data_IF_627332941106
#
_entry.id   IF_627332941106
#
_cell.length_a   1.000
_cell.length_b   1.000
_cell.length_c   1.000
_cell.angle_alpha   90.00
_cell.angle_beta   90.00
_cell.angle_gamma   90.00
#
_symmetry.space_group_name_H-M   'P 1'
#
loop_
_entity.id
_entity.type
_entity.pdbx_description
1 polymer ?
#
# COMPACT_ATOMS: atom_id res chain seq x y z
N UNK A 1 21.30 -21.68 -18.79
CA UNK A 1 20.91 -20.47 -18.61
C UNK A 1 18.98 -20.54 -18.85
N UNK A 2 18.29 -20.21 -18.42
CA UNK A 2 16.75 -19.86 -18.72
C UNK A 2 17.14 -18.45 -19.35
N UNK A 3 16.67 -18.47 -20.74
CA UNK A 3 16.40 -17.52 -21.33
C UNK A 3 15.33 -16.38 -21.03
N UNK A 4 15.19 -15.39 -20.59
CA UNK A 4 14.34 -14.42 -19.98
C UNK A 4 13.54 -13.57 -21.16
N UNK A 5 13.01 -13.96 -21.99
CA UNK A 5 12.85 -12.85 -23.10
C UNK A 5 11.93 -12.28 -22.26
N UNK A 6 12.21 -10.72 -21.81
CA UNK A 6 11.56 -9.76 -21.31
C UNK A 6 10.28 -9.10 -22.63
N UNK A 7 9.55 -9.36 -23.00
CA UNK A 7 8.25 -8.49 -23.90
C UNK A 7 7.62 -7.61 -23.14
N UNK A 8 8.63 -6.36 -23.43
CA UNK A 8 8.17 -5.30 -23.25
C UNK A 8 7.17 -4.49 -24.30
N UNK A 9 5.97 -5.02 -24.33
CA UNK A 9 4.76 -4.90 -25.06
C UNK A 9 4.62 -3.64 -24.25
N UNK A 10 4.85 -2.48 -24.44
CA UNK A 10 5.02 -0.85 -24.29
C UNK A 10 3.87 -0.68 -25.49
N UNK A 11 2.24 -0.95 -24.77
CA UNK A 11 1.42 -0.63 -25.65
C UNK A 11 1.02 1.06 -25.53
N UNK A 12 2.20 1.53 -26.84
CA UNK A 12 2.54 2.63 -27.00
C UNK A 12 1.31 3.58 -27.95
N UNK A 13 0.33 2.95 -28.18
CA UNK A 13 -1.13 2.93 -28.99
C UNK A 13 -1.62 4.10 -27.87
N UNK A 14 -1.03 5.40 -27.40
CA UNK A 14 -1.85 5.96 -26.47
C UNK A 14 -0.67 6.66 -25.97
N UNK A 15 0.80 6.69 -25.87
CA UNK A 15 1.57 7.86 -25.33
C UNK A 15 1.59 8.76 -26.18
N UNK A 16 0.51 9.24 -26.48
CA UNK A 16 0.87 10.88 -27.03
C UNK A 16 1.68 12.18 -25.89
N UNK A 17 2.86 11.87 -26.13
CA UNK A 17 3.74 12.89 -25.91
C UNK A 17 3.01 14.13 -25.86
N UNK A 18 2.82 14.77 -24.87
CA UNK A 18 1.85 16.28 -24.86
C UNK A 18 2.09 17.22 -26.35
N UNK A 19 1.32 17.10 -26.98
CA UNK A 19 1.27 17.51 -28.03
C UNK A 19 1.04 19.43 -27.76
N UNK A 20 0.40 19.87 -26.69
CA UNK A 20 0.49 21.10 -26.22
C UNK A 20 0.56 21.65 -25.11
N UNK A 21 0.71 22.71 -24.69
CA UNK A 21 1.33 23.35 -22.87
C UNK A 21 0.27 22.82 -21.80
N UNK A 22 -1.32 22.60 -22.22
CA UNK A 22 -2.16 21.89 -21.07
C UNK A 22 -1.49 20.38 -20.50
N UNK A 23 -1.19 19.94 -21.78
CA UNK A 23 -1.12 18.16 -22.03
C UNK A 23 0.60 18.17 -21.07
N UNK A 24 1.19 19.19 -21.40
CA UNK A 24 2.21 18.97 -20.60
C UNK A 24 2.29 19.09 -19.18
N UNK A 25 1.42 20.34 -18.56
CA UNK A 25 1.72 20.56 -17.11
C UNK A 25 0.82 19.28 -16.63
N UNK A 26 -0.39 19.02 -17.18
CA UNK A 26 -1.18 17.91 -16.67
C UNK A 26 -0.45 16.82 -16.23
N UNK A 27 0.78 15.91 -17.45
CA UNK A 27 1.73 15.37 -16.81
C UNK A 27 2.86 15.17 -15.99
N UNK A 28 3.05 16.81 -15.79
CA UNK A 28 4.12 16.82 -14.92
C UNK A 28 3.48 17.46 -13.41
N UNK A 29 2.26 17.30 -13.50
CA UNK A 29 1.49 17.31 -12.46
C UNK A 29 1.52 15.82 -11.95
N UNK A 30 1.21 15.01 -12.68
CA UNK A 30 0.93 13.48 -12.86
C UNK A 30 2.19 12.75 -12.07
N UNK A 31 3.19 13.24 -12.64
CA UNK A 31 4.58 12.69 -12.24
C UNK A 31 5.43 12.72 -11.25
N UNK A 32 5.07 14.15 -10.84
CA UNK A 32 6.08 15.07 -10.11
C UNK A 32 5.37 14.55 -8.38
N UNK A 33 6.07 13.67 -7.16
CA UNK A 33 5.98 13.85 -5.86
C UNK A 33 5.80 14.78 -5.38
N UNK A 34 4.90 14.72 -4.40
CA UNK A 34 4.02 16.33 -3.69
C UNK A 34 4.40 15.74 -2.33
N UNK A 35 3.67 16.80 -1.34
CA UNK A 35 3.26 16.54 0.36
C UNK A 35 2.64 15.25 0.77
N UNK A 36 1.77 14.51 0.16
CA UNK A 36 1.47 13.31 0.03
C UNK A 36 2.29 11.88 0.04
N UNK A 37 3.24 12.11 -1.00
CA UNK A 37 4.14 11.17 -1.03
C UNK A 37 5.61 11.52 0.13
N UNK A 38 5.70 12.76 0.42
CA UNK A 38 6.61 12.53 1.43
C UNK A 38 5.95 12.69 2.23
N UNK A 39 4.78 12.59 3.21
CA UNK A 39 4.01 11.94 4.23
C UNK A 39 4.34 10.69 4.24
N UNK A 40 4.29 9.77 3.38
CA UNK A 40 4.48 8.28 3.22
C UNK A 40 6.31 8.02 4.57
N UNK A 41 7.04 9.00 4.12
CA UNK A 41 8.42 8.90 5.22
C UNK A 41 8.23 9.02 6.59
N UNK A 42 7.23 8.97 7.26
CA UNK A 42 6.81 8.82 8.40
C UNK A 42 7.12 7.45 8.81
N UNK A 43 6.86 6.57 7.78
CA UNK A 43 6.61 5.07 8.17
C UNK A 43 8.28 4.61 7.43
N UNK A 44 9.54 5.28 7.52
CA UNK A 44 10.94 4.84 6.98
C UNK A 44 11.58 4.14 8.48
N UNK A 45 12.03 2.80 8.22
CA UNK A 45 13.07 2.60 9.28
C UNK A 45 13.01 1.23 9.70
N UNK A 46 13.40 0.26 10.70
CA UNK A 46 13.38 -0.44 10.78
C UNK A 46 12.14 -0.34 12.77
N UNK A 47 10.84 -0.90 12.60
CA UNK A 47 10.08 -1.02 13.55
C UNK A 47 9.78 -2.60 14.65
N UNK A 48 9.20 -3.13 15.84
CA UNK A 48 8.60 -3.63 16.10
C UNK A 48 7.51 -3.37 15.88
N UNK A 49 6.09 -4.19 15.85
CA UNK A 49 4.46 -4.06 16.31
C UNK A 49 3.97 -5.00 17.01
N UNK A 50 3.10 -4.96 17.49
CA UNK A 50 2.18 -5.86 18.51
C UNK A 50 0.67 -5.97 17.29
N UNK A 51 0.43 -7.26 16.66
CA UNK A 51 -0.46 -7.16 16.27
C UNK A 51 -1.34 -8.11 17.24
N UNK A 52 -2.88 -7.09 17.20
CA UNK A 52 -3.86 -7.55 18.20
C UNK A 52 -4.44 -7.87 16.84
N UNK A 53 -5.54 -9.08 17.10
CA UNK A 53 -6.76 -9.73 16.56
C UNK A 53 -7.42 -9.97 17.63
N UNK A 54 -8.61 -9.53 17.47
CA UNK A 54 -10.25 -10.01 17.98
C UNK A 54 -10.95 -10.34 16.73
N UNK A 55 -11.28 -11.52 17.89
CA UNK A 55 -11.69 -13.27 17.27
C UNK A 55 -13.27 -12.89 17.22
N UNK A 56 -13.70 -12.08 18.49
CA UNK A 56 -14.76 -12.24 18.94
C UNK A 56 -15.21 -10.65 19.60
N UNK A 57 -16.51 -10.21 19.13
CA UNK A 57 -16.86 -8.64 19.97
C UNK A 57 -16.51 -8.97 21.40
N UNK A 58 -16.00 -7.99 21.91
CA UNK A 58 -16.07 -7.70 23.69
C UNK A 58 -14.97 -8.61 24.29
N UNK A 59 -14.35 -9.94 23.63
CA UNK A 59 -12.94 -10.32 24.25
C UNK A 59 -11.66 -9.77 24.00
N UNK A 60 -10.53 -10.12 24.90
CA UNK A 60 -9.11 -9.94 24.60
C UNK A 60 -8.59 -10.36 23.75
N UNK A 61 -7.81 -9.38 23.06
CA UNK A 61 -7.50 -9.49 21.46
C UNK A 61 -6.33 -10.74 21.24
N UNK A 62 -5.67 -11.61 20.60
CA UNK A 62 -5.06 -12.49 20.14
C UNK A 62 -3.56 -11.31 19.95
N UNK A 63 -2.60 -11.21 20.91
CA UNK A 63 -1.27 -10.54 20.36
C UNK A 63 -0.56 -11.48 20.07
N UNK A 64 -0.23 -10.87 18.69
CA UNK A 64 1.23 -11.52 18.16
C UNK A 64 2.22 -10.49 17.65
N UNK A 65 3.35 -10.63 17.91
CA UNK A 65 4.86 -9.93 17.86
C UNK A 65 5.41 -10.25 16.19
N UNK A 66 6.09 -8.74 15.77
CA UNK A 66 6.35 -8.79 14.25
C UNK A 66 6.91 -7.39 14.01
N UNK A 67 7.91 -7.66 12.98
CA UNK A 67 9.28 -6.59 12.71
C UNK A 67 8.32 -6.32 11.74
N UNK A 68 8.92 -4.90 11.16
CA UNK A 68 8.94 -4.09 9.94
C UNK A 68 9.79 -3.60 9.47
N UNK A 69 9.99 -3.15 8.60
CA UNK A 69 10.78 -2.25 7.36
C UNK A 69 10.22 -1.47 6.33
N UNK A 70 10.15 -0.41 6.68
CA UNK A 70 9.70 0.70 5.74
C UNK A 70 10.61 1.42 4.76
N UNK A 71 10.74 1.80 3.24
CA UNK A 71 11.58 2.09 2.37
C UNK A 71 11.00 2.74 1.52
N UNK A 72 11.50 3.99 0.91
CA UNK A 72 10.86 4.55 -0.40
C UNK A 72 11.44 3.72 -1.52
N UNK A 73 10.74 3.68 -2.68
CA UNK A 73 11.07 2.87 -3.99
C UNK A 73 11.15 4.22 -4.80
N UNK A 74 12.01 4.11 -5.83
CA UNK A 74 11.14 4.79 -7.20
C UNK A 74 11.48 6.14 -7.29
N UNK A 75 12.19 6.69 -6.31
CA UNK A 75 12.70 8.16 -6.45
C UNK A 75 11.55 8.81 -5.20
N UNK A 76 11.01 8.11 -4.36
CA UNK A 76 10.05 8.95 -3.36
C UNK A 76 8.31 8.55 -3.96
N UNK A 77 8.20 7.88 -4.90
CA UNK A 77 7.10 7.70 -5.37
C UNK A 77 6.10 6.21 -4.41
N UNK A 78 6.92 5.53 -4.13
CA UNK A 78 6.01 4.39 -3.47
C UNK A 78 6.81 3.77 -2.27
N UNK A 79 6.18 4.01 -1.17
CA UNK A 79 6.59 3.42 0.30
C UNK A 79 6.59 1.77 -0.06
N UNK A 80 7.51 1.11 0.42
CA UNK A 80 7.08 -0.30 0.41
C UNK A 80 8.01 -0.27 1.70
N UNK A 81 6.48 -1.24 2.50
CA UNK A 81 6.99 -1.75 3.67
C UNK A 81 7.30 -3.59 3.58
N UNK A 82 7.83 -4.11 4.44
CA UNK A 82 8.31 -6.11 4.30
C UNK A 82 7.46 -5.84 6.17
N UNK A 83 7.09 -6.79 6.05
CA UNK A 83 6.49 -7.38 7.49
C UNK A 83 7.15 -8.54 7.58
N UNK A 84 7.42 -9.39 8.63
CA UNK A 84 8.06 -10.58 9.24
C UNK A 84 7.08 -10.72 10.47
N UNK A 85 6.54 -11.18 11.16
CA UNK A 85 6.05 -11.82 12.04
C UNK A 85 4.96 -13.34 11.94
N UNK A 86 4.04 -13.20 13.33
CA UNK A 86 3.77 -14.15 13.61
C UNK A 86 1.83 -14.40 13.18
N UNK A 87 1.13 -14.74 12.41
CA UNK A 87 -0.20 -14.86 12.65
C UNK A 87 -0.87 -16.02 12.89
N UNK A 88 -1.95 -16.08 13.51
CA UNK A 88 -2.61 -17.11 14.11
C UNK A 88 -2.14 -18.69 14.04
N UNK A 89 -0.73 -18.35 14.83
CA UNK A 89 0.53 -18.84 15.31
C UNK A 89 1.08 -19.61 14.45
N UNK A 90 1.15 -19.50 12.97
CA UNK A 90 2.31 -19.40 11.67
C UNK A 90 3.06 -18.23 11.06
N UNK A 91 3.76 -18.33 10.88
CA UNK A 91 5.07 -17.69 10.21
C UNK A 91 4.42 -16.87 9.05
N UNK A 92 4.20 -15.35 9.22
CA UNK A 92 3.78 -14.37 8.08
C UNK A 92 4.55 -13.71 7.72
N UNK A 93 4.63 -13.56 6.26
CA UNK A 93 5.36 -13.08 5.55
C UNK A 93 4.41 -11.36 4.68
N UNK A 94 4.48 -10.41 4.79
CA UNK A 94 4.04 -9.75 3.39
C UNK A 94 4.65 -8.53 3.43
N UNK A 95 4.48 -8.20 2.26
CA UNK A 95 4.30 -6.61 1.30
C UNK A 95 3.35 -5.77 1.20
N UNK A 96 3.51 -4.77 1.83
CA UNK A 96 2.60 -3.71 1.67
C UNK A 96 3.07 -2.17 0.69
N UNK A 97 2.64 -2.09 -0.29
CA UNK A 97 3.00 -0.57 -1.18
C UNK A 97 2.32 0.30 -1.37
N UNK A 98 2.52 1.30 -0.17
CA UNK A 98 1.78 2.92 -0.49
C UNK A 98 1.98 3.47 -1.52
N UNK A 99 1.28 4.10 -2.38
CA UNK A 99 1.41 5.48 -3.37
C UNK A 99 0.42 6.35 -3.25
N UNK A 100 0.85 7.54 -3.89
CA UNK A 100 -0.50 8.52 -4.17
C UNK A 100 -0.52 9.05 -5.09
N UNK A 101 -1.88 8.58 -6.22
CA UNK A 101 -2.44 8.90 -7.37
C UNK A 101 -2.39 10.92 -7.44
N UNK A 102 -1.37 11.43 -8.12
CA UNK A 102 -1.15 12.70 -8.19
C UNK A 102 -2.89 13.11 -8.62
N UNK A 103 -3.98 12.62 -9.43
CA UNK A 103 -4.66 13.10 -10.02
C UNK A 103 -5.99 12.69 -9.32
N UNK A 104 -6.03 11.34 -9.04
CA UNK A 104 -6.96 11.24 -8.79
C UNK A 104 -7.32 11.52 -6.69
N UNK A 105 -5.97 12.29 -6.63
CA UNK A 105 -5.65 12.84 -4.83
C UNK A 105 -6.37 11.87 -4.10
N UNK A 106 -5.40 10.42 -4.02
CA UNK A 106 -5.98 9.59 -3.39
C UNK A 106 -4.73 9.17 -2.90
N UNK A 107 -4.61 7.95 -2.24
CA UNK A 107 -3.30 7.04 -1.41
C UNK A 107 -4.29 5.27 -2.11
N UNK A 108 -3.24 5.21 -2.45
CA UNK A 108 -3.62 3.79 -2.88
C UNK A 108 -2.30 2.59 -2.31
N UNK A 109 -2.91 1.82 -1.81
CA UNK A 109 -2.28 0.99 -1.68
C UNK A 109 -2.20 -0.76 -1.87
N UNK A 110 -1.26 -2.03 -2.30
CA UNK A 110 -1.32 -3.43 -2.64
C UNK A 110 -0.54 -4.15 -1.47
N UNK A 111 -1.35 -4.75 -0.57
CA UNK A 111 -1.25 -6.25 -0.01
C UNK A 111 -1.02 -7.35 -0.48
N UNK A 112 0.09 -7.75 -0.30
CA UNK A 112 0.70 -9.83 -0.33
C UNK A 112 1.17 -9.93 0.84
N UNK A 113 0.58 -11.43 1.25
CA UNK A 113 1.19 -12.05 2.13
C UNK A 113 1.37 -13.58 1.75
N UNK A 114 2.33 -14.50 2.68
CA UNK A 114 2.02 -15.75 2.65
C UNK A 114 1.11 -16.53 2.86
N UNK A 115 0.16 -16.26 3.16
CA UNK A 115 -0.98 -16.82 3.72
C UNK A 115 -2.53 -16.97 3.18
N UNK A 116 -2.10 -16.10 1.89
CA UNK A 116 -3.47 -16.68 0.91
C UNK A 116 -2.72 -16.32 -0.79
N UNK A 117 -2.78 -16.52 -1.25
CA UNK A 117 -2.98 -16.21 -3.17
C UNK A 117 -3.60 -15.08 -4.02
N UNK A 118 -3.95 -14.54 -3.04
CA UNK A 118 -4.88 -13.16 -3.61
C UNK A 118 -3.65 -11.61 -3.11
N UNK A 119 -3.64 -11.04 -4.16
CA UNK A 119 -3.61 -9.76 -3.52
C UNK A 119 -5.20 -8.56 -3.19
N UNK A 120 -4.72 -7.59 -2.03
CA UNK A 120 -5.18 -7.04 -1.72
C UNK A 120 -5.19 -5.63 -2.10
N UNK A 121 -6.11 -4.53 -2.76
CA UNK A 121 -5.76 -3.46 -3.26
C UNK A 121 -6.90 -2.55 -2.25
N UNK A 122 -6.42 -1.14 -1.43
CA UNK A 122 -7.40 -0.38 -0.92
C UNK A 122 -6.81 1.56 -1.53
N UNK A 123 -7.80 2.25 -1.12
CA UNK A 123 -7.99 3.16 -1.34
C UNK A 123 -8.58 4.11 -0.37
N UNK A 124 -8.18 5.62 -0.41
CA UNK A 124 -8.14 6.40 0.80
C UNK A 124 -7.57 7.85 0.99
N UNK A 125 -7.93 8.24 1.59
CA UNK A 125 -7.09 9.60 1.59
C UNK A 125 -7.12 10.22 3.31
N UNK A 126 -6.56 11.10 3.55
CA UNK A 126 -6.13 11.31 4.99
C UNK A 126 -7.47 11.91 5.70
N UNK A 127 -7.38 11.56 6.68
CA UNK A 127 -8.02 12.41 7.66
C UNK A 127 -7.60 13.41 8.92
N UNK A 128 -7.93 14.36 8.34
CA UNK A 128 -7.27 16.04 8.73
C UNK A 128 -7.76 16.05 10.00
N UNK A 129 -8.48 15.47 11.09
CA UNK A 129 -8.65 15.67 12.19
C UNK A 129 -7.27 15.01 12.94
N UNK A 130 -7.44 13.47 12.67
CA UNK A 130 -6.30 12.61 13.52
C UNK A 130 -5.24 12.58 12.44
N UNK A 131 -4.81 13.45 11.10
CA UNK A 131 -3.73 12.96 10.61
C UNK A 131 -3.49 11.43 10.27
N UNK A 132 -4.37 10.85 10.24
CA UNK A 132 -4.00 9.26 10.02
C UNK A 132 -4.43 9.27 8.47
N UNK A 133 -4.09 8.24 7.34
CA UNK A 133 -4.51 7.48 6.41
C UNK A 133 -5.40 6.80 6.66
N UNK A 134 -6.81 7.43 5.88
CA UNK A 134 -7.98 6.03 6.12
C UNK A 134 -8.14 5.78 5.00
N UNK A 135 -8.24 3.61 4.54
CA UNK A 135 -8.31 3.86 3.37
C UNK A 135 -9.48 2.36 3.66
N UNK A 136 -9.91 2.39 2.54
CA UNK A 136 -11.14 0.90 2.45
C UNK A 136 -10.65 0.21 1.16
N UNK A 137 -10.61 -1.45 1.52
CA UNK A 137 -10.84 -2.13 0.10
C UNK A 137 -11.63 -3.40 0.76
N UNK A 138 -11.00 -4.22 -0.13
CA UNK A 138 -12.07 -5.49 -0.28
C UNK A 138 -11.08 -6.62 -0.65
N UNK A 139 -10.87 -8.02 0.46
CA UNK A 139 -10.52 -9.37 -0.37
C UNK A 139 -11.35 -10.50 -0.49
N UNK A 140 -11.23 -11.38 -1.04
CA UNK A 140 -12.10 -12.75 -0.65
C UNK A 140 -11.79 -13.33 0.01
N UNK A 141 -12.67 -14.15 1.00
CA UNK A 141 -12.67 -14.72 1.92
C UNK A 141 -12.73 -16.36 1.28
N UNK A 142 -12.50 -17.11 1.72
CA UNK A 142 -12.72 -18.33 1.26
C UNK A 142 -14.03 -19.20 1.46
N UNK A 143 -14.77 -18.45 2.61
CA UNK A 143 -16.07 -19.35 2.91
C UNK A 143 -17.21 -18.25 3.13
N UNK A 144 -16.97 -16.59 3.63
CA UNK A 144 -17.48 -15.76 3.08
C UNK A 144 -17.53 -14.77 2.14
N UNK A 145 -17.03 -15.06 1.14
CA UNK A 145 -16.51 -14.24 -0.45
C UNK A 145 -16.03 -13.08 -0.16
N UNK A 146 -16.24 -11.85 -0.77
CA UNK A 146 -16.02 -10.49 -0.40
C UNK A 146 -16.05 -10.02 0.63
N UNK A 147 -15.34 -9.78 1.18
CA UNK A 147 -15.10 -9.70 2.39
C UNK A 147 -14.23 -7.68 2.85
N UNK A 148 -15.30 -6.50 2.92
CA UNK A 148 -14.81 -5.57 3.37
C UNK A 148 -13.60 -5.17 4.54
N UNK A 149 -12.58 -4.47 4.07
CA UNK A 149 -12.15 -3.84 5.45
C UNK A 149 -11.89 -2.28 5.36
N UNK A 150 -11.75 -2.03 6.64
CA UNK A 150 -10.89 -0.06 6.65
C UNK A 150 -9.52 -0.29 7.30
N UNK A 151 -8.93 0.33 7.11
CA UNK A 151 -7.47 0.32 7.84
C UNK A 151 -6.78 1.93 8.09
N UNK A 152 -6.31 2.45 8.94
CA UNK A 152 -5.74 3.63 9.01
C UNK A 152 -4.37 3.21 9.81
N UNK A 153 -3.27 3.99 9.01
CA UNK A 153 -2.28 3.95 9.42
C UNK A 153 -1.50 4.94 8.87
N UNK A 154 0.02 4.97 9.10
CA UNK A 154 1.13 6.19 8.99
C UNK A 154 0.28 7.36 10.02
N UNK A 155 1.24 7.30 11.08
CA UNK A 155 0.97 8.77 11.59
C UNK A 155 2.06 9.25 11.84
N UNK A 156 2.30 10.70 12.08
CA UNK A 156 3.76 11.39 12.45
C UNK A 156 3.81 11.11 13.86
N UNK A 157 3.54 10.13 14.54
CA UNK A 157 3.37 9.96 15.97
C UNK A 157 4.92 9.35 16.55
#
# INVERSE_FOLDING_TARGET
MKKMTLFFVIILTGFSFAQNEVEMKAYMEYLTPGEAHEYLTHALGDWDYVLKIWTEPGKEPINNKGTAKGEMLLGGRYLQISHDGVAWGMPMQAIQLFGFDNIKKEFQALWIDNMGTGFTISTGTMNNETKNIVMFGSFIDAVNGETKFKESGISPI
#
